data_IF_609878547199
#
_entry.id   IF_609878547199
#
_cell.length_a   1.000
_cell.length_b   1.000
_cell.length_c   1.000
_cell.angle_alpha   90.00
_cell.angle_beta   90.00
_cell.angle_gamma   90.00
#
_symmetry.space_group_name_H-M   'P 1'
#
loop_
_entity.id
_entity.type
_entity.pdbx_description
1 polymer ?
#
# COMPACT_ATOMS: atom_id res chain seq x y z
N UNK A 1 -5.68 -27.39 7.74
CA UNK A 1 -4.79 -26.91 7.89
C UNK A 1 -5.21 -25.85 7.32
N UNK A 2 -5.45 -24.49 7.81
CA UNK A 2 -5.59 -23.38 6.69
C UNK A 2 -4.19 -22.47 6.64
N UNK A 3 -4.14 -21.53 5.54
CA UNK A 3 -3.41 -20.72 5.30
C UNK A 3 -2.67 -19.37 6.00
N UNK A 4 -2.44 -18.58 7.02
CA UNK A 4 -2.17 -17.37 7.40
C UNK A 4 -2.53 -16.04 5.94
N UNK A 5 -3.28 -14.87 6.09
CA UNK A 5 -4.10 -14.52 5.44
C UNK A 5 -2.65 -13.26 5.33
N UNK A 6 -1.60 -13.26 5.67
CA UNK A 6 -1.06 -12.51 5.90
C UNK A 6 0.07 -12.57 5.22
N UNK A 7 1.08 -14.40 5.74
CA UNK A 7 2.27 -14.67 4.87
C UNK A 7 1.85 -15.94 4.56
N UNK A 8 0.62 -16.34 4.34
CA UNK A 8 0.70 -17.77 3.75
C UNK A 8 1.19 -19.05 4.77
N UNK A 9 2.20 -18.58 5.72
CA UNK A 9 2.06 -19.76 6.93
C UNK A 9 0.72 -20.84 7.06
N UNK A 10 1.25 -22.04 7.33
CA UNK A 10 0.12 -22.90 7.75
C UNK A 10 0.12 -22.82 9.08
N UNK A 11 -1.11 -22.47 9.54
CA UNK A 11 -2.28 -22.12 10.89
C UNK A 11 -3.46 -23.22 10.95
N UNK A 12 -3.94 -23.08 12.02
CA UNK A 12 -4.95 -24.66 12.65
C UNK A 12 -6.37 -23.58 11.80
N UNK A 13 -6.42 -22.58 11.82
CA UNK A 13 -7.70 -22.07 11.82
C UNK A 13 -7.88 -20.90 10.62
N UNK A 14 -8.52 -20.27 9.96
CA UNK A 14 -8.66 -18.93 9.44
C UNK A 14 -8.19 -17.63 9.94
N UNK A 15 -7.49 -16.81 9.27
CA UNK A 15 -6.71 -15.97 10.43
C UNK A 15 -5.56 -15.65 10.08
N UNK A 16 -4.43 -14.73 10.90
CA UNK A 16 -3.25 -14.57 11.20
C UNK A 16 -2.27 -15.44 12.01
N UNK A 17 -1.10 -15.68 11.47
CA UNK A 17 0.00 -16.20 12.51
C UNK A 17 0.79 -15.35 13.72
N UNK A 18 1.01 -16.11 14.60
CA UNK A 18 1.13 -14.39 15.84
C UNK A 18 2.76 -13.64 14.87
N UNK A 19 3.56 -14.22 14.08
CA UNK A 19 3.76 -13.51 13.09
C UNK A 19 3.29 -12.30 12.81
N UNK A 20 2.45 -12.58 11.96
CA UNK A 20 1.61 -11.71 11.55
C UNK A 20 1.21 -10.83 12.03
N UNK A 21 0.03 -10.92 13.34
CA UNK A 21 -0.14 -10.27 14.61
C UNK A 21 0.69 -9.08 14.78
N UNK A 22 1.60 -9.58 15.07
CA UNK A 22 2.93 -8.63 15.65
C UNK A 22 3.37 -8.13 14.10
N UNK A 23 3.15 -8.21 13.37
CA UNK A 23 3.91 -6.91 12.55
C UNK A 23 2.83 -6.13 11.56
N UNK A 24 1.53 -6.61 11.45
CA UNK A 24 0.39 -5.95 10.87
C UNK A 24 -0.44 -5.20 12.17
N UNK A 25 -0.61 -5.61 13.36
CA UNK A 25 -1.68 -5.55 14.23
C UNK A 25 -1.18 -4.85 15.47
N UNK A 26 0.40 -4.71 15.40
CA UNK A 26 1.47 -4.44 16.65
C UNK A 26 0.53 -5.68 18.03
N UNK A 27 0.35 -6.60 17.88
CA UNK A 27 0.26 -7.68 18.27
C UNK A 27 -1.21 -8.18 18.38
N UNK A 28 -2.11 -7.29 18.61
CA UNK A 28 -3.65 -7.34 18.78
C UNK A 28 -4.08 -8.26 18.02
N UNK A 29 -5.36 -8.86 18.38
CA UNK A 29 -6.12 -10.02 17.89
C UNK A 29 -7.48 -9.29 16.94
N UNK A 30 -6.86 -9.71 15.89
CA UNK A 30 -8.20 -9.08 15.09
C UNK A 30 -8.37 -9.66 14.34
N UNK A 31 -9.99 -9.83 14.03
CA UNK A 31 -10.79 -10.38 12.72
C UNK A 31 -10.06 -10.52 11.24
N UNK A 32 -10.49 -11.45 10.81
CA UNK A 32 -10.08 -11.44 9.13
C UNK A 32 -11.36 -10.70 8.63
N UNK A 33 -12.31 -10.57 9.35
CA UNK A 33 -13.98 -10.03 8.88
C UNK A 33 -13.53 -8.47 9.74
N UNK A 34 -13.88 -7.89 8.67
CA UNK A 34 -14.53 -6.19 8.88
C UNK A 34 -16.06 -6.09 9.38
N UNK A 35 -16.70 -5.24 9.93
CA UNK A 35 -18.10 -5.01 10.83
C UNK A 35 -18.77 -4.38 9.79
N UNK A 36 -18.38 -3.69 8.83
CA UNK A 36 -19.02 -3.46 7.68
C UNK A 36 -18.85 -3.78 6.12
N UNK A 37 -20.13 -3.96 5.92
CA UNK A 37 -20.24 -4.29 4.24
C UNK A 37 -19.79 -3.34 3.36
N UNK A 38 -19.24 -4.30 2.32
CA UNK A 38 -18.35 -3.52 1.27
C UNK A 38 -18.99 -2.28 0.72
N UNK A 39 -18.54 -0.95 0.03
CA UNK A 39 -18.99 -0.02 -0.37
C UNK A 39 -19.63 -0.21 -1.38
N UNK A 40 -20.84 -0.58 -1.53
CA UNK A 40 -21.63 -0.08 -2.88
C UNK A 40 -21.54 1.28 -3.11
N UNK A 41 -21.11 1.29 -4.73
CA UNK A 41 -21.07 2.46 -5.27
C UNK A 41 -21.95 3.68 -5.27
N UNK A 42 -22.65 3.49 -4.29
CA UNK A 42 -24.10 4.85 -4.56
C UNK A 42 -24.55 5.60 -3.20
N UNK A 43 -24.59 4.62 -1.94
CA UNK A 43 -24.96 4.85 -0.72
C UNK A 43 -24.42 5.05 0.59
N UNK A 44 -23.35 4.96 0.42
CA UNK A 44 -23.16 4.87 2.14
C UNK A 44 -21.75 6.01 2.30
N UNK A 45 -22.58 6.87 2.92
CA UNK A 45 -21.91 8.50 3.67
C UNK A 45 -20.75 8.73 4.38
N UNK A 46 -20.58 7.03 5.29
CA UNK A 46 -19.18 7.05 5.67
C UNK A 46 -18.21 6.85 4.86
N UNK A 47 -17.96 6.11 3.84
CA UNK A 47 -16.78 5.76 2.81
C UNK A 47 -16.91 7.07 1.76
N UNK A 48 -17.98 7.44 1.63
CA UNK A 48 -17.55 8.90 0.56
C UNK A 48 -17.02 9.97 1.70
N UNK A 49 -17.32 10.25 2.86
CA UNK A 49 -16.59 11.01 3.43
C UNK A 49 -14.68 10.81 4.18
N UNK A 50 -14.76 9.66 4.07
CA UNK A 50 -13.54 9.14 4.02
C UNK A 50 -12.90 9.36 2.70
N UNK A 51 -13.29 9.35 1.60
CA UNK A 51 -12.31 8.88 0.42
C UNK A 51 -12.25 11.10 0.41
N UNK A 52 -12.88 11.60 0.44
CA UNK A 52 -12.55 13.15 0.28
C UNK A 52 -11.78 13.61 1.46
N UNK A 53 -11.25 13.19 2.01
CA UNK A 53 -10.17 13.81 3.18
C UNK A 53 -8.81 12.96 2.74
N UNK A 54 -8.61 11.97 2.23
CA UNK A 54 -7.74 11.23 1.70
C UNK A 54 -6.91 11.55 0.43
N UNK A 55 -5.85 12.32 1.51
CA UNK A 55 -4.92 12.58 0.45
C UNK A 55 -3.64 11.23 -0.09
N UNK A 56 -4.47 10.61 -0.40
CA UNK A 56 -3.58 9.11 -1.34
C UNK A 56 -4.02 9.11 -2.83
N UNK A 57 -3.30 9.43 -3.45
CA UNK A 57 -3.28 9.36 -5.00
C UNK A 57 -3.50 8.01 -6.12
N UNK A 58 -4.44 7.82 -7.00
CA UNK A 58 -4.54 6.29 -7.60
C UNK A 58 -6.23 6.72 -7.89
N UNK A 59 -6.18 5.74 -9.43
CA UNK A 59 -7.51 5.56 -9.62
C UNK A 59 -8.36 4.90 -8.96
N UNK A 60 -8.11 3.88 -8.37
CA UNK A 60 -8.39 3.25 -7.32
C UNK A 60 -9.11 3.36 -5.82
N UNK A 61 -10.37 3.49 -5.73
CA UNK A 61 -10.62 3.64 -4.24
C UNK A 61 -10.04 2.97 -3.11
N UNK A 62 -9.42 3.90 -2.43
CA UNK A 62 -9.06 3.78 -0.62
C UNK A 62 -9.48 4.02 0.43
N UNK A 63 -9.42 3.53 1.02
CA UNK A 63 -10.07 3.92 2.72
C UNK A 63 -8.90 4.00 3.62
N UNK A 64 -9.12 4.82 4.48
CA UNK A 64 -8.08 4.81 5.85
C UNK A 64 -8.81 3.86 6.95
N UNK A 65 -8.20 3.25 7.26
CA UNK A 65 -8.25 2.63 8.72
C UNK A 65 -7.63 3.32 10.06
N UNK A 66 -8.47 2.52 11.16
CA UNK A 66 -7.50 2.80 12.47
C UNK A 66 -8.02 1.91 12.81
N UNK A 67 -6.91 0.93 13.81
CA UNK A 67 -7.45 -0.07 14.58
C UNK A 67 -7.54 0.57 15.99
N UNK A 68 -8.85 0.06 16.39
CA UNK A 68 -9.52 0.63 17.71
C UNK A 68 -9.77 -1.05 18.58
N UNK A 69 -9.32 -0.51 19.53
CA UNK A 69 -8.73 -1.95 20.48
C UNK A 69 -8.39 -3.11 19.51
N UNK A 70 -8.95 -4.29 19.39
CA UNK A 70 -9.42 -5.07 18.56
C UNK A 70 -9.86 -4.96 17.12
N UNK A 71 -10.78 -4.09 16.77
CA UNK A 71 -11.11 -3.64 15.61
C UNK A 71 -10.46 -2.75 14.49
N UNK A 72 -10.72 -3.00 13.32
CA UNK A 72 -9.98 -2.34 12.30
C UNK A 72 -11.83 -1.60 11.81
N UNK A 73 -11.70 0.17 11.91
CA UNK A 73 -12.42 0.81 11.81
C UNK A 73 -12.81 2.27 11.14
N UNK A 74 -13.23 2.67 9.94
CA UNK A 74 -13.36 3.55 8.98
C UNK A 74 -12.81 5.14 9.80
N UNK A 75 -11.80 5.76 8.97
CA UNK A 75 -11.07 7.10 9.92
C UNK A 75 -10.50 8.06 8.96
N UNK A 76 -10.95 9.12 9.41
CA UNK A 76 -10.98 10.42 8.36
C UNK A 76 -9.56 11.12 8.66
N UNK A 77 -8.98 10.83 9.93
CA UNK A 77 -7.39 11.10 10.04
C UNK A 77 -6.55 10.02 11.11
N UNK A 78 -5.48 10.17 10.91
CA UNK A 78 -4.54 9.37 11.68
C UNK A 78 -4.51 8.37 11.37
N UNK A 79 -5.40 7.60 10.51
CA UNK A 79 -5.36 6.20 9.51
C UNK A 79 -4.39 5.69 9.96
N UNK A 80 -3.94 4.39 10.83
CA UNK A 80 -2.61 3.41 10.22
C UNK A 80 -2.38 2.40 8.95
N UNK A 81 -3.59 2.20 8.58
CA UNK A 81 -4.18 1.11 7.68
C UNK A 81 -4.63 1.93 6.02
N UNK A 82 -4.39 1.53 5.09
CA UNK A 82 -4.86 2.02 3.88
C UNK A 82 -6.02 0.38 3.36
N UNK A 83 -7.04 0.24 2.99
CA UNK A 83 -8.03 -0.65 2.89
C UNK A 83 -8.42 -0.57 0.91
N UNK A 84 -7.92 -1.55 0.44
CA UNK A 84 -8.21 -1.26 -0.76
C UNK A 84 -9.39 -2.53 -1.24
N UNK A 85 -10.84 -2.43 -1.89
CA UNK A 85 -11.93 -2.88 -2.20
C UNK A 85 -11.58 -3.82 -3.21
N UNK A 86 -12.11 -4.06 -3.83
CA UNK A 86 -12.36 -4.49 -5.00
C UNK A 86 -12.81 -3.30 -6.26
N UNK A 87 -11.41 -3.04 -6.71
CA UNK A 87 -11.89 -1.69 -8.19
C UNK A 87 -12.99 -1.98 -9.00
N UNK A 88 -13.81 -0.83 -9.06
CA UNK A 88 -14.87 -0.79 -10.24
C UNK A 88 -14.09 -0.31 -11.58
N UNK A 89 -14.55 -1.12 -12.52
CA UNK A 89 -13.81 -0.81 -13.68
C UNK A 89 -14.44 -1.99 -14.86
N UNK A 90 -14.03 -2.01 -16.13
CA UNK A 90 -13.98 -2.95 -17.27
C UNK A 90 -13.14 -3.90 -17.19
N UNK A 91 -12.09 -3.70 -16.57
CA UNK A 91 -11.22 -4.91 -16.86
C UNK A 91 -11.42 -6.37 -16.62
N UNK A 92 -10.93 -7.38 -16.96
CA UNK A 92 -11.08 -8.80 -16.26
C UNK A 92 -10.52 -8.70 -15.21
N UNK A 93 -11.32 -9.83 -14.32
CA UNK A 93 -10.60 -10.31 -13.48
C UNK A 93 -10.71 -9.30 -11.98
N UNK A 94 -11.55 -8.14 -12.28
CA UNK A 94 -11.22 -7.31 -11.00
C UNK A 94 -11.39 -7.59 -9.92
N UNK A 95 -12.53 -8.65 -9.39
CA UNK A 95 -12.95 -9.88 -8.26
C UNK A 95 -11.40 -10.46 -7.67
N UNK A 96 -10.42 -10.82 -8.35
CA UNK A 96 -9.55 -10.80 -8.18
C UNK A 96 -8.17 -10.23 -7.68
N UNK A 97 -8.82 -8.64 -7.95
CA UNK A 97 -7.51 -7.61 -7.66
C UNK A 97 -6.62 -7.22 -6.32
N UNK A 98 -7.57 -7.52 -4.60
CA UNK A 98 -7.15 -7.36 -4.03
C UNK A 98 -6.38 -8.88 -3.64
N UNK A 99 -6.71 -9.99 -4.15
CA UNK A 99 -5.96 -11.32 -4.13
C UNK A 99 -4.54 -11.48 -5.04
N UNK A 100 -4.84 -10.53 -5.86
CA UNK A 100 -3.28 -10.65 -6.93
C UNK A 100 -2.05 -9.09 -6.16
N UNK A 101 -3.04 -8.22 -5.71
CA UNK A 101 -1.94 -7.10 -4.77
C UNK A 101 -1.52 -7.73 -4.10
N UNK A 102 -2.32 -8.73 -2.88
CA UNK A 102 -1.54 -9.21 -2.15
C UNK A 102 -0.24 -10.39 -2.40
N UNK A 103 -0.48 -11.10 -3.78
CA UNK A 103 0.18 -12.55 -3.61
C UNK A 103 1.56 -11.92 -4.27
N UNK A 104 1.27 -10.31 -5.23
CA UNK A 104 2.39 -10.11 -5.88
C UNK A 104 3.36 -9.56 -4.70
N UNK A 105 2.78 -8.74 -3.63
CA UNK A 105 3.57 -8.27 -2.85
C UNK A 105 4.40 -9.38 -1.57
N UNK A 106 3.35 -10.46 -1.21
CA UNK A 106 4.51 -12.11 -0.58
C UNK A 106 5.36 -12.39 -0.99
N UNK A 107 5.32 -12.70 -2.59
CA UNK A 107 6.09 -12.61 -3.64
C UNK A 107 7.52 -12.18 -3.36
N UNK A 108 7.73 -10.86 -3.42
CA UNK A 108 8.14 -9.24 -3.43
C UNK A 108 9.30 -9.61 -1.99
N UNK A 109 8.04 -10.04 -1.12
CA UNK A 109 9.06 -9.92 0.45
C UNK A 109 9.62 -11.14 0.68
N UNK A 110 8.95 -12.26 0.17
CA UNK A 110 9.33 -13.75 0.82
C UNK A 110 10.39 -14.38 -0.19
N UNK A 111 10.24 -14.07 -1.20
CA UNK A 111 10.90 -14.68 -2.62
C UNK A 111 11.90 -14.27 -3.21
N UNK A 112 11.90 -12.60 -3.29
CA UNK A 112 12.88 -11.70 -3.73
C UNK A 112 13.63 -11.09 -2.27
N UNK A 113 13.12 -11.09 -0.82
CA UNK A 113 13.61 -10.11 -0.28
C UNK A 113 13.54 -8.86 -0.65
N UNK A 114 12.38 -8.19 -1.50
CA UNK A 114 12.01 -6.85 -1.82
C UNK A 114 11.49 -6.19 0.17
N UNK A 115 11.98 -5.19 0.21
CA UNK A 115 11.26 -4.24 1.24
C UNK A 115 9.75 -4.32 1.26
N UNK A 116 9.15 -4.39 1.58
CA UNK A 116 7.55 -4.10 1.38
C UNK A 116 6.57 -3.85 2.73
N UNK A 117 5.54 -2.86 2.64
CA UNK A 117 4.95 -2.84 3.46
C UNK A 117 4.25 -4.17 4.43
N UNK A 118 3.75 -4.12 5.53
CA UNK A 118 3.47 -5.25 6.19
C UNK A 118 1.83 -5.09 5.67
N UNK A 119 1.18 -6.62 4.65
CA UNK A 119 -0.22 -6.42 4.12
C UNK A 119 -1.01 -8.01 4.51
N UNK A 120 -1.84 -7.43 3.99
CA UNK A 120 -2.85 -9.04 4.22
C UNK A 120 -4.26 -9.15 3.56
N UNK A 121 -4.64 -10.83 3.10
CA UNK A 121 -6.10 -10.23 2.56
C UNK A 121 -7.08 -9.89 3.51
N UNK A 122 -8.13 -9.47 4.01
CA UNK A 122 -9.46 -8.94 4.61
C UNK A 122 -10.27 -9.00 4.34
N UNK A 123 -11.59 -9.35 4.63
CA UNK A 123 -13.19 -9.63 4.39
C UNK A 123 -13.90 -8.82 5.04
N UNK A 124 -15.05 -8.28 4.02
CA UNK A 124 -15.96 -7.33 4.43
C UNK A 124 -16.94 -8.44 5.04
N UNK A 125 -17.54 -7.79 5.72
CA UNK A 125 -19.14 -8.43 6.29
C UNK A 125 -19.87 -9.65 5.20
N UNK A 126 -19.82 -9.25 3.81
CA UNK A 126 -20.72 -9.91 2.88
C UNK A 126 -19.03 -11.25 2.22
N UNK A 127 -18.10 -11.33 2.89
CA UNK A 127 -17.04 -11.67 2.73
C UNK A 127 -16.67 -11.73 1.52
N UNK A 128 -16.88 -10.70 0.89
CA UNK A 128 -15.66 -9.86 0.10
C UNK A 128 -14.12 -9.80 0.68
N UNK A 129 -13.35 -9.70 -0.09
CA UNK A 129 -12.15 -9.81 -0.52
C UNK A 129 -11.84 -8.12 -0.69
N UNK A 130 -10.92 -7.63 0.18
CA UNK A 130 -10.04 -6.56 0.60
C UNK A 130 -8.90 -6.95 0.90
N UNK A 131 -7.99 -5.96 0.43
CA UNK A 131 -6.41 -5.69 0.14
C UNK A 131 -6.43 -4.58 1.34
N UNK A 132 -5.62 -5.37 3.04
CA UNK A 132 -5.45 -4.20 3.50
C UNK A 132 -3.89 -3.93 4.04
N UNK A 133 -3.17 -2.87 3.84
CA UNK A 133 -2.12 -2.45 3.82
C UNK A 133 -1.64 -1.82 5.39
N UNK A 134 -0.29 -2.28 6.24
CA UNK A 134 -0.27 -1.29 6.93
C UNK A 134 0.79 -0.06 6.41
N UNK A 135 0.24 1.57 6.55
CA UNK A 135 1.27 2.20 6.58
C UNK A 135 2.58 2.50 7.14
N UNK A 136 3.55 2.20 6.52
CA UNK A 136 5.06 2.77 6.83
C UNK A 136 5.15 4.34 6.93
N UNK A 137 4.41 5.26 6.58
CA UNK A 137 4.74 6.68 6.48
C UNK A 137 3.95 7.27 8.05
N UNK A 138 3.66 6.36 9.05
CA UNK A 138 2.90 7.02 10.62
C UNK A 138 3.68 5.92 11.62
N UNK A 139 3.97 7.26 12.32
CA UNK A 139 4.96 6.67 13.59
C UNK A 139 4.28 6.20 14.66
N UNK A 140 4.66 5.42 15.63
CA UNK A 140 4.09 4.85 16.73
C UNK A 140 3.14 6.02 17.68
N UNK A 141 3.38 7.12 17.73
CA UNK A 141 2.92 8.06 18.37
C UNK A 141 1.87 8.69 17.40
N UNK A 142 1.66 8.56 16.58
CA UNK A 142 0.69 8.49 15.37
C UNK A 142 1.35 9.95 14.20
N UNK A 143 2.40 10.66 14.60
CA UNK A 143 2.90 10.96 13.51
C UNK A 143 3.41 10.90 12.55
N UNK A 144 3.46 11.85 11.23
CA UNK A 144 3.84 11.14 10.20
C UNK A 144 5.62 11.03 9.76
N UNK A 145 6.35 10.52 9.11
CA UNK A 145 7.26 10.61 8.24
C UNK A 145 7.09 11.51 6.99
N UNK A 146 8.40 12.18 6.63
CA UNK A 146 8.12 13.12 5.62
C UNK A 146 7.94 12.00 4.30
N UNK A 147 7.65 12.08 3.51
CA UNK A 147 7.16 11.13 2.08
C UNK A 147 7.36 11.88 1.08
N UNK A 148 8.30 12.06 0.11
CA UNK A 148 7.72 12.74 -1.19
C UNK A 148 7.68 11.59 -2.71
N UNK A 149 6.67 11.58 -3.47
CA UNK A 149 6.85 10.83 -4.73
C UNK A 149 7.66 11.27 -5.84
N UNK A 150 8.36 10.66 -6.53
CA UNK A 150 9.00 11.08 -7.76
C UNK A 150 8.24 12.25 -8.61
N UNK A 151 6.93 12.09 -8.77
CA UNK A 151 6.40 13.34 -9.11
C UNK A 151 6.32 14.67 -8.78
N UNK A 152 6.38 14.78 -7.04
CA UNK A 152 6.53 16.22 -6.02
C UNK A 152 8.09 15.93 -6.51
N UNK A 153 9.20 15.30 -6.73
CA UNK A 153 10.82 15.12 -6.31
C UNK A 153 10.83 15.95 -7.89
N UNK A 154 10.53 15.94 -8.81
CA UNK A 154 10.45 16.28 -10.49
C UNK A 154 9.80 17.78 -10.17
N UNK A 155 9.16 17.86 -9.44
CA UNK A 155 7.77 18.99 -9.24
C UNK A 155 6.97 19.11 -10.49
N UNK A 156 6.72 18.18 -10.78
CA UNK A 156 5.35 18.21 -12.24
C UNK A 156 3.70 17.81 -11.28
N UNK A 157 2.77 18.49 -11.81
CA UNK A 157 1.64 17.91 -11.54
C UNK A 157 0.58 17.86 -12.45
N UNK A 158 -0.47 17.64 -12.28
CA UNK A 158 -1.54 17.93 -13.41
C UNK A 158 -1.70 19.10 -13.48
N UNK A 159 -1.47 20.26 -12.95
CA UNK A 159 -1.42 21.41 -13.36
C UNK A 159 -0.39 21.86 -14.54
N UNK A 160 0.43 21.50 -13.97
CA UNK A 160 1.28 21.82 -15.01
C UNK A 160 2.21 21.05 -15.92
N UNK A 161 1.83 19.71 -16.23
CA UNK A 161 2.42 18.60 -17.03
C UNK A 161 0.69 18.04 -17.49
N UNK A 162 0.21 18.32 -17.17
CA UNK A 162 -1.56 17.76 -17.47
C UNK A 162 -1.70 16.29 -17.13
N UNK A 163 -2.42 15.91 -17.44
CA UNK A 163 -3.39 14.35 -17.02
C UNK A 163 -2.55 13.17 -16.91
N UNK A 164 -1.60 13.42 -17.61
CA UNK A 164 -0.83 12.11 -17.72
C UNK A 164 0.50 12.13 -17.09
N UNK A 165 0.45 13.22 -16.26
CA UNK A 165 2.11 13.78 -16.05
C UNK A 165 2.90 12.81 -14.41
N UNK A 166 2.21 12.09 -14.17
CA UNK A 166 2.43 10.36 -13.68
C UNK A 166 3.38 9.51 -14.45
N UNK A 167 3.00 9.39 -15.46
CA UNK A 167 3.59 8.67 -16.79
C UNK A 167 5.09 9.33 -17.89
N UNK A 168 4.78 10.76 -17.48
CA UNK A 168 6.01 11.62 -18.04
C UNK A 168 7.44 11.14 -17.41
N UNK A 169 7.90 10.17 -17.45
CA UNK A 169 9.12 10.04 -17.04
C UNK A 169 9.79 8.80 -17.16
N UNK A 170 10.99 8.44 -16.70
CA UNK A 170 11.82 7.37 -16.92
C UNK A 170 12.39 6.74 -15.69
N UNK A 171 12.28 5.45 -15.50
CA UNK A 171 13.48 4.59 -14.44
C UNK A 171 14.59 5.12 -14.47
N UNK A 172 15.49 5.68 -15.78
CA UNK A 172 16.90 6.34 -15.80
C UNK A 172 16.45 7.87 -15.05
N UNK A 173 14.94 8.49 -15.18
CA UNK A 173 15.25 9.64 -14.68
C UNK A 173 14.76 9.65 -13.31
N UNK A 174 14.23 8.73 -12.53
CA UNK A 174 14.02 8.10 -11.16
C UNK A 174 15.78 8.20 -10.75
N UNK A 175 16.28 7.50 -11.13
CA UNK A 175 17.61 7.08 -10.63
C UNK A 175 18.48 8.44 -10.81
N UNK A 176 18.54 8.98 -11.75
CA UNK A 176 19.22 10.56 -11.35
C UNK A 176 18.50 11.50 -10.36
N UNK A 177 17.03 11.17 -9.83
CA UNK A 177 16.66 11.99 -8.38
C UNK A 177 17.25 11.13 -7.70
N UNK A 178 17.20 10.43 -7.52
CA UNK A 178 17.65 9.28 -6.35
C UNK A 178 19.37 9.76 -6.25
N UNK A 179 19.99 10.04 -7.10
CA UNK A 179 21.36 10.17 -6.92
C UNK A 179 21.53 11.36 -6.55
N UNK A 180 20.78 12.61 -6.74
CA UNK A 180 20.28 13.99 -6.53
C UNK A 180 20.43 14.21 -5.26
N UNK A 181 19.31 13.45 -5.07
CA UNK A 181 18.32 13.81 -3.48
C UNK A 181 18.26 12.83 -2.41
N UNK A 182 19.32 11.54 -2.80
CA UNK A 182 19.27 10.62 -1.20
C UNK A 182 20.49 10.44 -0.86
N UNK A 183 21.17 10.61 0.01
CA UNK A 183 22.60 10.79 0.31
C UNK A 183 23.32 9.34 0.40
N UNK A 184 22.28 8.26 0.46
CA UNK A 184 22.34 6.73 0.82
C UNK A 184 22.50 6.52 -1.02
N UNK A 185 22.22 7.16 -2.26
CA UNK A 185 21.63 6.84 -3.07
C UNK A 185 22.87 5.72 -3.48
N UNK A 186 23.86 5.52 -2.58
CA UNK A 186 24.36 4.14 -3.83
C UNK A 186 24.02 2.55 -3.21
N UNK A 187 23.70 2.72 -2.10
CA UNK A 187 22.88 1.68 -1.55
C UNK A 187 21.19 1.33 -2.50
N UNK A 188 20.73 2.86 -2.13
CA UNK A 188 19.22 2.64 -2.56
C UNK A 188 19.22 2.60 -4.29
N UNK A 189 20.10 2.92 -4.98
CA UNK A 189 20.31 2.30 -6.05
C UNK A 189 20.04 0.99 -6.64
N UNK A 190 20.61 0.19 -5.93
CA UNK A 190 20.33 -1.19 -6.06
C UNK A 190 19.60 -1.78 -5.65
N UNK A 191 18.39 -0.77 -4.93
CA UNK A 191 16.96 -1.71 -4.48
C UNK A 191 16.42 -0.76 -5.18
N UNK A 192 16.10 -0.01 -6.01
CA UNK A 192 15.46 0.56 -6.90
C UNK A 192 15.46 0.13 -8.16
N UNK A 193 17.17 -0.41 -8.49
CA UNK A 193 17.05 -1.55 -9.74
C UNK A 193 16.38 -3.02 -9.89
N UNK A 194 16.43 -3.45 -8.55
CA UNK A 194 15.79 -4.92 -7.79
C UNK A 194 14.19 -4.60 -8.37
N UNK A 195 13.48 -3.49 -7.88
CA UNK A 195 12.38 -2.98 -8.08
C UNK A 195 12.24 -3.18 -9.17
N UNK A 196 12.53 -2.09 -10.24
CA UNK A 196 12.49 -2.18 -11.57
C UNK A 196 12.21 -3.80 -12.61
N UNK A 197 13.52 -4.21 -12.30
CA UNK A 197 13.71 -5.89 -12.79
C UNK A 197 12.54 -6.97 -11.64
N UNK A 198 11.69 -6.60 -10.85
CA UNK A 198 10.46 -6.96 -10.24
C UNK A 198 9.59 -6.96 -10.41
N UNK A 199 8.87 -5.64 -10.63
CA UNK A 199 7.89 -5.13 -11.86
C UNK A 199 8.29 -5.27 -13.28
N UNK A 200 8.91 -5.58 -13.55
CA UNK A 200 9.32 -6.50 -15.23
C UNK A 200 8.66 -7.77 -15.36
N UNK A 201 9.41 -8.20 -14.37
CA UNK A 201 9.16 -9.80 -14.24
C UNK A 201 7.94 -10.37 -14.16
N UNK A 202 7.28 -9.42 -13.09
CA UNK A 202 5.67 -9.67 -12.91
C UNK A 202 4.76 -8.60 -13.81
N UNK A 203 4.78 -8.15 -14.66
CA UNK A 203 4.12 -7.63 -15.41
C UNK A 203 3.33 -6.43 -14.77
N UNK A 204 4.13 -5.49 -14.00
CA UNK A 204 3.62 -4.50 -13.22
C UNK A 204 3.49 -3.53 -14.65
N UNK A 205 2.10 -3.58 -14.98
CA UNK A 205 2.01 -2.43 -16.10
C UNK A 205 1.97 -0.53 -15.61
N UNK A 206 1.71 -0.78 -14.31
CA UNK A 206 1.42 0.86 -14.01
C UNK A 206 2.24 1.75 -12.59
N UNK A 207 3.71 0.90 -13.24
CA UNK A 207 4.70 1.10 -12.11
C UNK A 207 5.45 2.41 -12.82
N UNK A 208 4.16 3.66 -11.84
CA UNK A 208 4.42 5.03 -12.81
C UNK A 208 4.89 6.03 -11.71
N UNK A 209 5.95 6.80 -12.10
CA UNK A 209 6.38 8.15 -10.99
C UNK A 209 6.10 7.95 -9.39
N UNK A 210 4.68 8.38 -9.26
CA UNK A 210 3.84 8.08 -8.10
C UNK A 210 3.95 6.82 -7.05
N UNK A 211 4.31 5.86 -8.02
CA UNK A 211 4.95 4.65 -6.93
C UNK A 211 6.05 4.23 -6.26
N UNK A 212 7.34 5.32 -6.59
CA UNK A 212 8.19 5.25 -6.10
C UNK A 212 8.14 6.79 -5.23
N UNK A 213 8.77 6.96 -4.33
CA UNK A 213 8.91 7.71 -3.05
C UNK A 213 10.30 8.09 -2.14
N UNK A 214 10.68 8.75 -1.90
CA UNK A 214 11.73 8.97 -1.27
C UNK A 214 10.94 9.11 0.50
N UNK A 215 11.23 8.37 1.34
CA UNK A 215 11.17 8.65 2.76
C UNK A 215 12.09 8.96 3.92
N UNK A 216 11.81 9.66 4.83
CA UNK A 216 12.65 10.50 5.93
C UNK A 216 12.71 9.10 6.84
N UNK A 217 14.06 8.71 6.92
CA UNK A 217 14.56 7.99 8.65
C UNK A 217 14.57 8.66 9.76
N UNK A 218 14.81 7.85 10.33
CA UNK A 218 14.58 8.17 12.15
C UNK A 218 16.00 9.41 12.23
N UNK A 219 17.02 9.27 11.08
CA UNK A 219 18.00 9.89 11.62
C UNK A 219 17.57 11.37 10.08
N UNK A 220 16.78 11.74 10.58
CA UNK A 220 16.39 12.95 8.79
C UNK A 220 16.94 12.45 7.84
N UNK A 221 18.03 11.50 7.16
CA UNK A 221 18.32 11.33 5.52
C UNK A 221 16.69 11.09 5.00
N UNK A 222 17.12 10.57 4.07
CA UNK A 222 15.50 9.97 3.05
C UNK A 222 16.50 8.96 2.44
N UNK A 223 15.64 7.59 2.39
CA UNK A 223 15.83 6.64 1.31
C UNK A 223 14.71 6.48 0.19
N UNK A 224 14.64 4.99 -0.65
CA UNK A 224 13.37 4.88 -1.08
C UNK A 224 12.69 3.79 -0.34
#
# INVERSE_FOLDING_TARGET
>A
MSKCLSTYNPIKSLGFSAKALKHLFDGKRVSPFLDFEAPEFIYNNDFENNIRQISISGVQVKYSLQLEEDTLKLTQVGGKYILKPIPVGRFQNLASAPENEHLTMQIASQIFGIETAPNTLIYFKNSEPAYLVKRFDVQADGTKWLQEDFTQIKQVSRQISGDNYKYEGSYEEIAMLLRKYCAAWTVEIERFYKLVLFNYVFSNGDAHLKNFSLIQTKFGDFRL
#
